data_IF_821427054857
#
_entry.id   IF_821427054857
#
_cell.length_a   1.000
_cell.length_b   1.000
_cell.length_c   1.000
_cell.angle_alpha   90.00
_cell.angle_beta   90.00
_cell.angle_gamma   90.00
#
_symmetry.space_group_name_H-M   'P 1'
#
loop_
_entity.id
_entity.type
_entity.pdbx_description
1 polymer ?
#
# COMPACT_ATOMS: atom_id res chain seq x y z
N UNK A 1 -5.88 -24.74 14.63
CA UNK A 1 -4.57 -25.38 13.58
C UNK A 1 -4.13 -23.64 13.94
N UNK A 2 -3.01 -23.42 14.38
CA UNK A 2 -2.12 -22.04 14.12
C UNK A 2 -1.00 -22.05 12.83
N UNK A 3 -1.86 -21.03 12.09
CA UNK A 3 -0.61 -20.79 10.90
C UNK A 3 -0.19 -19.42 10.76
N UNK A 4 1.27 -19.23 10.27
CA UNK A 4 1.90 -18.02 9.96
C UNK A 4 2.18 -17.41 8.56
N UNK A 5 1.70 -16.37 8.15
CA UNK A 5 2.30 -16.49 6.58
C UNK A 5 2.96 -14.53 6.90
N UNK A 6 3.82 -14.25 5.86
CA UNK A 6 4.33 -12.80 5.78
C UNK A 6 3.61 -12.22 4.68
N UNK A 7 3.47 -11.22 5.15
CA UNK A 7 2.54 -9.69 4.62
C UNK A 7 3.88 -8.89 3.39
N UNK A 8 4.08 -9.27 2.13
CA UNK A 8 5.36 -8.40 2.04
C UNK A 8 4.01 -7.33 1.19
N UNK A 9 4.89 -6.12 1.32
CA UNK A 9 4.29 -4.83 0.85
C UNK A 9 3.29 -4.05 2.46
N UNK A 10 3.34 -4.66 3.16
CA UNK A 10 2.61 -3.96 4.15
C UNK A 10 3.15 -3.06 5.22
N UNK A 11 3.10 -1.89 5.18
CA UNK A 11 3.74 -0.65 5.77
C UNK A 11 2.73 -0.08 7.18
N UNK A 12 1.50 -0.23 7.04
CA UNK A 12 0.49 0.51 7.35
C UNK A 12 -0.33 0.23 8.34
N UNK A 13 -0.76 1.02 9.09
CA UNK A 13 -0.67 0.38 10.71
C UNK A 13 -2.16 0.29 10.77
N UNK A 14 -2.84 0.78 10.07
CA UNK A 14 -4.57 0.76 9.91
C UNK A 14 -4.94 0.02 8.97
N UNK A 15 -4.22 -0.35 7.96
CA UNK A 15 -4.28 -1.17 7.06
C UNK A 15 -4.29 -2.77 8.12
N UNK A 16 -3.28 -2.92 8.33
CA UNK A 16 -3.03 -3.80 9.14
C UNK A 16 -4.69 -4.28 10.60
N UNK A 17 -4.90 -3.19 10.76
CA UNK A 17 -5.91 -3.36 11.78
C UNK A 17 -7.40 -4.15 10.91
N UNK A 18 -7.71 -3.23 9.62
CA UNK A 18 -8.72 -3.59 8.61
C UNK A 18 -8.39 -4.91 7.97
N UNK A 19 -7.30 -5.44 8.38
CA UNK A 19 -6.91 -6.72 7.31
C UNK A 19 -7.28 -7.54 8.59
N UNK A 20 -6.98 -7.50 9.87
CA UNK A 20 -6.83 -7.94 11.15
C UNK A 20 -8.75 -8.84 11.30
N UNK A 21 -9.76 -7.42 11.25
CA UNK A 21 -10.93 -7.43 11.48
C UNK A 21 -11.41 -8.33 10.42
N UNK A 22 -11.44 -7.97 9.73
CA UNK A 22 -11.76 -8.36 8.18
C UNK A 22 -11.45 -10.22 7.95
N UNK A 23 -9.98 -10.21 8.17
CA UNK A 23 -10.02 -12.30 8.19
C UNK A 23 -10.71 -12.59 9.35
N UNK A 24 -11.34 -12.40 10.22
CA UNK A 24 -12.09 -13.23 11.71
C UNK A 24 -13.38 -13.21 10.51
N UNK A 25 -14.18 -12.51 9.77
CA UNK A 25 -15.04 -12.70 9.47
C UNK A 25 -15.56 -13.79 8.66
N UNK A 26 -13.93 -14.43 8.23
CA UNK A 26 -13.89 -15.41 7.12
C UNK A 26 -14.12 -16.85 8.24
N UNK A 27 -15.28 -17.53 7.21
CA UNK A 27 -15.62 -19.01 8.37
C UNK A 27 -14.69 -20.00 8.37
N UNK A 28 -14.46 -19.98 9.54
CA UNK A 28 -13.25 -20.98 10.14
C UNK A 28 -12.27 -20.49 10.55
N UNK A 29 -12.14 -18.56 10.28
CA UNK A 29 -10.88 -18.15 10.93
C UNK A 29 -11.51 -17.95 12.54
N UNK A 30 -10.60 -18.80 13.95
CA UNK A 30 -11.09 -18.42 15.09
C UNK A 30 -10.06 -17.16 15.52
N UNK A 31 -8.98 -16.73 15.22
CA UNK A 31 -7.97 -15.42 15.41
C UNK A 31 -6.97 -15.05 14.28
N UNK A 32 -7.63 -14.14 13.84
CA UNK A 32 -6.04 -13.17 13.11
C UNK A 32 -5.44 -12.28 13.54
N UNK A 33 -3.94 -11.90 13.64
CA UNK A 33 -3.40 -11.16 14.37
C UNK A 33 -2.39 -10.56 13.34
N UNK A 34 -2.11 -9.76 13.28
CA UNK A 34 -1.11 -8.93 12.08
C UNK A 34 0.20 -8.06 12.88
N UNK A 35 0.98 -8.70 12.38
CA UNK A 35 2.33 -7.59 13.11
C UNK A 35 3.08 -6.64 11.70
N UNK A 36 3.08 -5.75 11.81
CA UNK A 36 3.09 -4.78 10.71
C UNK A 36 4.30 -4.30 10.94
N UNK A 37 5.28 -4.61 12.34
CA UNK A 37 6.72 -4.73 12.69
C UNK A 37 7.49 -5.50 11.85
N UNK A 38 7.18 -6.95 11.89
CA UNK A 38 7.59 -8.33 11.70
C UNK A 38 7.22 -8.08 10.29
N UNK A 39 6.05 -7.22 9.63
CA UNK A 39 5.26 -8.17 8.07
C UNK A 39 4.72 -9.42 8.29
N UNK A 40 4.26 -9.93 9.42
CA UNK A 40 3.81 -11.54 9.20
C UNK A 40 2.48 -11.79 9.81
N UNK A 41 1.53 -12.32 9.69
CA UNK A 41 -0.35 -12.61 9.46
C UNK A 41 0.04 -13.87 10.36
N UNK A 42 -0.59 -13.85 11.69
CA UNK A 42 -0.93 -15.07 11.94
C UNK A 42 -2.31 -15.20 12.34
N UNK A 43 -2.65 -16.94 11.49
CA UNK A 43 -3.92 -17.31 11.51
C UNK A 43 -4.06 -18.49 12.49
N UNK A 44 -5.10 -18.46 13.04
CA UNK A 44 -5.64 -19.90 14.10
C UNK A 44 -7.01 -20.24 13.52
N UNK A 45 -7.10 -21.11 12.95
CA UNK A 45 -7.73 -21.77 11.92
C UNK A 45 -8.32 -23.31 12.25
N UNK A 46 -9.58 -23.47 12.31
CA UNK A 46 -10.16 -24.56 13.07
C UNK A 46 -10.17 -25.89 11.93
N UNK A 47 -10.07 -27.30 12.78
CA UNK A 47 -9.07 -28.41 12.58
C UNK A 47 -10.12 -29.09 11.05
N UNK A 48 -11.39 -28.53 11.08
CA UNK A 48 -12.11 -29.08 9.84
C UNK A 48 -12.35 -28.22 9.30
N UNK A 49 -11.71 -27.11 8.64
CA UNK A 49 -12.43 -26.21 7.56
C UNK A 49 -10.73 -26.20 6.99
N UNK A 50 -11.31 -25.47 5.67
CA UNK A 50 -10.76 -25.84 3.96
C UNK A 50 -9.43 -24.74 4.12
N UNK A 51 -8.39 -24.71 4.54
CA UNK A 51 -7.22 -24.40 4.26
C UNK A 51 -6.76 -23.54 3.20
N UNK A 52 -6.87 -24.15 2.16
CA UNK A 52 -6.40 -23.62 0.84
C UNK A 52 -7.56 -22.79 0.22
N UNK A 53 -8.86 -23.07 0.62
CA UNK A 53 -9.94 -22.03 0.45
C UNK A 53 -9.90 -20.72 1.46
N UNK A 54 -8.79 -20.64 3.04
CA UNK A 54 -9.65 -19.78 3.39
C UNK A 54 -7.91 -18.32 2.91
N UNK A 55 -7.01 -19.26 2.40
CA UNK A 55 -5.77 -18.54 1.83
C UNK A 55 -6.20 -18.12 0.91
N UNK A 56 -6.61 -18.47 0.09
CA UNK A 56 -7.13 -17.73 -1.60
C UNK A 56 -8.24 -16.49 -0.89
N UNK A 57 -9.13 -16.58 -0.36
CA UNK A 57 -10.11 -15.58 0.43
C UNK A 57 -9.22 -14.41 0.95
N UNK A 58 -8.37 -14.72 2.18
CA UNK A 58 -7.68 -14.05 2.62
C UNK A 58 -6.36 -13.18 1.61
N UNK A 59 -6.22 -13.82 0.33
CA UNK A 59 -5.22 -12.90 -0.46
C UNK A 59 -5.70 -12.55 -1.30
N UNK A 60 -7.00 -12.56 -1.32
CA UNK A 60 -8.37 -11.82 -2.28
C UNK A 60 -8.36 -10.65 -1.50
N UNK A 61 -9.04 -10.73 -0.33
CA UNK A 61 -9.63 -9.77 0.81
C UNK A 61 -8.16 -8.72 0.92
N UNK A 62 -7.20 -9.24 1.40
CA UNK A 62 -5.98 -8.25 1.81
C UNK A 62 -5.58 -7.19 0.09
N UNK A 63 -5.86 -7.63 -1.16
CA UNK A 63 -5.46 -7.34 -2.63
C UNK A 63 -6.29 -6.08 -2.57
N UNK A 64 -7.76 -6.56 -2.03
CA UNK A 64 -9.10 -5.42 -1.98
C UNK A 64 -8.70 -4.16 -0.76
N UNK A 65 -7.94 -4.62 0.16
CA UNK A 65 -7.49 -3.24 1.39
C UNK A 65 -6.09 -2.75 0.60
N UNK A 66 -5.18 -3.50 0.00
CA UNK A 66 -4.14 -3.12 0.17
C UNK A 66 -3.95 -3.89 -1.06
N UNK A 67 -3.66 -3.47 -2.47
CA UNK A 67 -3.48 -3.89 -3.50
C UNK A 67 -2.00 -4.64 -3.84
N UNK A 68 -1.13 -3.82 -3.46
CA UNK A 68 0.14 -4.03 -3.18
C UNK A 68 0.72 -5.21 -2.40
N UNK A 69 -0.21 -5.48 -1.54
CA UNK A 69 0.05 -6.63 -0.59
C UNK A 69 0.17 -8.01 -0.88
N UNK A 70 1.14 -8.74 -0.87
CA UNK A 70 0.97 -10.32 -1.27
C UNK A 70 1.11 -10.82 -0.30
N UNK A 71 0.34 -12.49 0.26
CA UNK A 71 0.29 -13.68 1.04
C UNK A 71 1.24 -13.96 0.99
N UNK A 72 2.63 -14.84 1.45
CA UNK A 72 2.98 -15.52 1.27
C UNK A 72 3.86 -16.49 2.44
N UNK A 73 4.29 -17.45 2.20
CA UNK A 73 4.62 -18.76 3.13
C UNK A 73 5.88 -18.50 4.15
N UNK A 74 6.99 -17.95 2.96
CA UNK A 74 8.49 -17.78 3.13
C UNK A 74 8.54 -16.57 2.73
N UNK A 75 9.48 -15.94 3.73
CA UNK A 75 10.01 -14.52 3.60
C UNK A 75 10.99 -14.43 2.57
N UNK A 76 9.80 -13.38 1.34
CA UNK A 76 10.93 -12.92 -0.10
C UNK A 76 11.85 -11.81 0.32
N UNK A 77 13.25 -12.23 0.56
CA UNK A 77 13.91 -11.58 0.19
C UNK A 77 13.65 -10.38 -0.67
N UNK A 78 13.43 -8.91 -0.07
CA UNK A 78 13.50 -7.61 -0.74
C UNK A 78 14.50 -7.57 -1.94
N UNK A 79 14.95 -8.12 -2.67
CA UNK A 79 16.01 -7.54 -4.14
C UNK A 79 15.31 -6.16 -4.05
N UNK A 80 15.75 -5.34 -4.41
CA UNK A 80 15.22 -3.71 -4.87
C UNK A 80 15.22 -3.55 -5.81
N UNK A 81 14.10 -3.95 -6.54
CA UNK A 81 13.42 -3.23 -7.51
C UNK A 81 13.69 -1.72 -7.48
N UNK A 82 14.37 -1.26 -7.46
CA UNK A 82 15.06 -0.08 -8.33
C UNK A 82 14.97 -0.63 -9.83
N UNK A 83 13.62 -1.03 -10.48
CA UNK A 83 13.26 -1.18 -11.72
C UNK A 83 13.46 0.28 -12.45
N UNK A 84 15.10 0.59 -12.81
CA UNK A 84 15.46 1.26 -14.19
C UNK A 84 14.34 1.27 -15.20
N UNK A 85 13.54 0.34 -15.66
CA UNK A 85 12.56 -0.06 -16.46
C UNK A 85 11.21 1.12 -16.20
N UNK A 86 11.07 2.15 -15.09
CA UNK A 86 10.11 3.44 -14.88
C UNK A 86 10.42 4.10 -15.47
N UNK A 87 10.46 4.49 -16.80
CA UNK A 87 10.65 5.68 -17.98
C UNK A 87 10.09 6.92 -17.22
N UNK A 88 8.80 6.74 -16.54
CA UNK A 88 7.92 7.63 -16.09
C UNK A 88 8.69 8.37 -14.72
N UNK A 89 9.31 7.61 -13.79
CA UNK A 89 9.94 8.35 -13.00
C UNK A 89 11.43 8.68 -13.48
N UNK A 90 12.10 8.80 -14.45
CA UNK A 90 13.00 9.15 -15.62
C UNK A 90 12.61 10.35 -15.95
N UNK A 91 11.20 10.38 -16.81
CA UNK A 91 11.01 11.47 -17.23
C UNK A 91 10.40 12.52 -15.97
N UNK A 92 10.06 12.18 -14.88
CA UNK A 92 9.33 12.53 -13.69
C UNK A 92 10.75 13.61 -13.41
N UNK A 93 11.77 12.99 -13.23
CA UNK A 93 12.85 13.51 -12.24
C UNK A 93 13.52 14.54 -13.33
N UNK A 94 13.56 14.33 -14.61
CA UNK A 94 13.79 15.62 -15.56
C UNK A 94 13.39 16.56 -15.48
N UNK A 95 12.13 16.18 -15.63
CA UNK A 95 10.91 17.77 -15.76
C UNK A 95 11.54 18.28 -13.85
N UNK A 96 11.90 17.27 -13.14
CA UNK A 96 11.69 18.59 -11.57
C UNK A 96 13.13 19.29 -11.64
N UNK A 97 14.13 18.27 -12.39
CA UNK A 97 15.66 18.81 -12.78
C UNK A 97 15.63 20.27 -13.25
N UNK A 98 14.49 20.55 -14.64
CA UNK A 98 13.80 21.43 -15.35
C UNK A 98 13.59 22.64 -14.86
N UNK A 99 12.34 21.99 -13.68
CA UNK A 99 11.84 23.18 -12.76
C UNK A 99 12.62 23.71 -11.65
N UNK A 100 13.86 23.50 -11.41
CA UNK A 100 14.80 23.74 -10.69
C UNK A 100 15.59 24.59 -11.68
N UNK A 101 15.92 24.48 -12.52
CA UNK A 101 16.78 25.43 -13.02
C UNK A 101 16.08 26.37 -13.74
N UNK A 102 14.55 26.41 -14.38
CA UNK A 102 14.13 27.38 -14.63
C UNK A 102 13.02 28.25 -13.57
N UNK A 103 13.08 28.17 -12.44
CA UNK A 103 11.87 28.68 -11.27
C UNK A 103 10.83 28.41 -11.50
N UNK A 104 9.97 27.72 -12.43
CA UNK A 104 8.90 27.98 -12.77
C UNK A 104 8.08 26.97 -12.12
N UNK A 105 6.91 27.46 -11.07
CA UNK A 105 5.76 26.81 -10.38
C UNK A 105 5.25 26.16 -11.07
N UNK A 106 4.73 25.98 -12.28
CA UNK A 106 4.24 25.27 -13.00
C UNK A 106 4.96 23.52 -13.16
N UNK A 107 5.88 23.54 -13.51
CA UNK A 107 6.73 22.24 -13.99
C UNK A 107 6.83 21.75 -13.00
N UNK A 108 7.19 22.21 -11.24
CA UNK A 108 7.03 21.56 -9.78
C UNK A 108 5.30 21.32 -9.71
N UNK A 109 4.52 21.46 -10.15
CA UNK A 109 3.24 20.69 -10.14
C UNK A 109 2.88 19.51 -11.47
N UNK A 110 3.79 20.00 -12.35
CA UNK A 110 4.05 18.79 -13.12
C UNK A 110 4.53 17.50 -13.25
N UNK A 111 5.23 17.84 -12.28
CA UNK A 111 6.55 16.54 -11.85
C UNK A 111 6.08 16.41 -11.00
N UNK A 112 5.51 16.85 -10.08
CA UNK A 112 4.92 16.11 -8.80
C UNK A 112 3.61 15.30 -8.94
N UNK A 113 3.00 15.67 -10.02
CA UNK A 113 1.69 15.07 -10.31
C UNK A 113 2.09 14.03 -11.76
N UNK A 114 3.54 14.15 -12.41
CA UNK A 114 3.58 12.64 -13.22
C UNK A 114 4.54 11.54 -12.15
N UNK A 115 5.16 12.20 -11.06
CA UNK A 115 5.76 11.18 -10.08
C UNK A 115 4.63 10.09 -9.36
N UNK A 116 4.00 11.22 -8.56
CA UNK A 116 2.39 10.90 -7.58
C UNK A 116 0.84 10.42 -8.47
N UNK A 117 1.01 10.66 -9.62
CA UNK A 117 -0.58 10.56 -10.10
C UNK A 117 -0.71 9.35 -9.60
N UNK A 118 -0.10 7.95 -9.41
CA UNK A 118 -0.78 6.59 -9.35
C UNK A 118 -0.89 6.41 -7.91
N UNK A 119 -0.03 7.64 -6.76
CA UNK A 119 -0.84 7.51 -5.55
C UNK A 119 -1.88 8.07 -5.62
N UNK A 120 -2.59 9.17 -6.69
CA UNK A 120 -3.22 9.95 -6.41
C UNK A 120 -4.69 9.46 -6.44
N UNK A 121 -4.46 8.50 -7.96
CA UNK A 121 -5.39 7.35 -8.18
C UNK A 121 -5.73 6.91 -6.78
N UNK A 122 -4.71 5.52 -6.95
CA UNK A 122 -5.30 4.57 -5.09
C UNK A 122 -5.65 5.57 -4.00
N UNK A 123 -5.12 7.08 -4.03
CA UNK A 123 -5.83 7.56 -2.70
C UNK A 123 -8.02 8.03 -3.02
N UNK A 124 -8.16 8.33 -4.48
CA UNK A 124 -8.98 8.44 -5.06
C UNK A 124 -10.38 7.05 -4.83
N UNK A 125 -9.50 5.86 -5.27
CA UNK A 125 -10.20 4.78 -5.20
C UNK A 125 -10.51 4.39 -3.89
N UNK A 126 -9.21 4.06 -3.46
CA UNK A 126 -9.40 3.98 -1.46
C UNK A 126 -10.71 4.86 -1.01
N UNK A 127 -10.39 5.63 -0.87
CA UNK A 127 -11.54 7.16 -0.18
C UNK A 127 -13.16 6.49 -0.89
N UNK A 128 -13.23 6.50 -2.13
CA UNK A 128 -14.70 6.43 -2.65
C UNK A 128 -14.93 4.85 -2.29
N UNK A 129 -14.38 3.96 -1.44
CA UNK A 129 -14.59 2.78 -1.09
C UNK A 129 -14.35 2.72 0.17
N UNK A 130 -14.82 3.64 0.97
CA UNK A 130 -14.87 4.16 2.46
C UNK A 130 -14.08 4.44 3.42
N UNK A 131 -12.66 4.02 3.17
CA UNK A 131 -11.61 4.38 3.49
C UNK A 131 -10.82 5.19 3.26
N UNK A 132 -11.10 6.01 3.93
CA UNK A 132 -11.07 7.45 4.21
C UNK A 132 -9.90 8.19 4.55
N UNK A 133 -9.17 7.23 5.38
CA UNK A 133 -7.97 7.90 6.15
C UNK A 133 -6.95 6.77 5.93
N UNK A 134 -6.65 6.59 4.74
CA UNK A 134 -5.40 5.23 4.03
C UNK A 134 -4.31 6.11 4.15
N UNK A 135 -3.11 5.37 3.67
CA UNK A 135 -2.00 6.00 3.33
C UNK A 135 -1.60 6.51 2.26
N UNK A 136 -2.45 6.29 0.93
CA UNK A 136 -2.20 7.25 -0.18
C UNK A 136 -2.89 8.79 0.02
N UNK A 137 -3.99 8.66 1.25
CA UNK A 137 -4.76 9.61 1.21
C UNK A 137 -3.81 10.51 2.07
N UNK A 138 -3.39 9.91 2.98
CA UNK A 138 -2.44 11.10 3.96
C UNK A 138 -1.47 11.67 2.97
N UNK A 139 -1.16 10.72 2.80
CA UNK A 139 0.54 11.43 1.59
C UNK A 139 0.09 12.26 0.14
N UNK A 140 -1.39 12.05 -0.04
CA UNK A 140 -1.98 12.97 -1.22
C UNK A 140 -2.30 14.50 -0.58
N UNK A 141 -2.73 14.58 0.97
CA UNK A 141 -3.12 15.52 1.37
C UNK A 141 -1.92 16.32 1.98
N UNK A 142 -1.07 15.60 2.26
CA UNK A 142 0.44 16.50 2.52
C UNK A 142 0.89 17.22 1.96
N UNK A 143 1.12 15.99 1.02
CA UNK A 143 1.56 16.94 -0.50
C UNK A 143 1.01 18.31 -1.30
N UNK A 144 -0.89 18.20 -1.29
CA UNK A 144 -1.27 19.10 -1.38
C UNK A 144 -1.17 20.66 -0.45
N UNK A 145 -1.01 20.23 0.73
CA UNK A 145 -0.72 21.26 1.87
C UNK A 145 0.21 21.78 1.87
N UNK A 146 1.30 21.32 1.61
CA UNK A 146 2.66 21.35 1.18
C UNK A 146 2.70 22.65 -0.27
N UNK A 147 2.02 22.89 -1.10
CA UNK A 147 1.55 23.75 -1.94
C UNK A 147 0.87 24.69 -1.63
N UNK A 148 -0.20 24.57 -0.45
CA UNK A 148 -0.88 25.58 -0.15
C UNK A 148 -0.03 26.32 0.50
N UNK A 149 0.75 25.83 1.53
CA UNK A 149 1.90 26.47 2.51
C UNK A 149 2.98 27.45 1.10
N UNK A 150 3.33 27.20 0.29
CA UNK A 150 4.09 27.54 -0.47
C UNK A 150 5.61 26.66 -0.03
N UNK A 151 5.51 25.47 0.55
CA UNK A 151 6.81 24.45 0.82
C UNK A 151 6.75 23.77 -0.27
N UNK A 152 6.97 24.03 -0.93
CA UNK A 152 7.78 23.35 -2.07
C UNK A 152 9.18 23.51 -2.69
N UNK A 153 9.96 22.69 -3.25
CA UNK A 153 11.34 23.17 -3.61
C UNK A 153 11.14 24.37 -4.41
#
# INVERSE_FOLDING_TARGET
>A
MRAKYYLDGLNCANCALKIQDKLIEIKGVSLSFVDVVSNTLTLEIDENSDVKGIESQAQKLISMIEPDVTLSKEKTERASQLALNNIMLIIGALVFVGALIFNHVLLYVIAYGLIGYDIIIKAIKNTLNLQWFDENFLMTIATIGAFVIAQYP
#
